data_IF_620849102365
#
_entry.id   IF_620849102365
#
_cell.length_a   1.000
_cell.length_b   1.000
_cell.length_c   1.000
_cell.angle_alpha   90.00
_cell.angle_beta   90.00
_cell.angle_gamma   90.00
#
_symmetry.space_group_name_H-M   'P 1'
#
loop_
_entity.id
_entity.type
_entity.pdbx_description
1 polymer ?
#
# COMPACT_ATOMS: atom_id res chain seq x y z
N UNK A 1 10.06 34.61 -20.48
CA UNK A 1 8.89 34.76 -19.61
C UNK A 1 7.82 33.78 -20.27
N UNK A 2 7.50 33.76 -21.32
CA UNK A 2 6.87 32.39 -22.41
C UNK A 2 6.46 31.12 -21.84
N UNK A 3 7.85 30.54 -21.32
CA UNK A 3 8.65 29.16 -21.47
C UNK A 3 7.52 28.54 -20.33
N UNK A 4 7.74 29.40 -19.08
CA UNK A 4 7.34 28.94 -17.32
C UNK A 4 5.61 29.18 -17.33
N UNK A 5 4.93 29.66 -18.05
CA UNK A 5 3.60 29.64 -18.34
C UNK A 5 2.72 28.88 -18.91
N UNK A 6 3.55 28.48 -20.51
CA UNK A 6 3.32 26.90 -20.69
C UNK A 6 3.10 25.80 -20.21
N UNK A 7 4.36 25.39 -19.21
CA UNK A 7 4.48 24.26 -18.21
C UNK A 7 3.40 24.43 -17.16
N UNK A 8 3.31 25.62 -16.59
CA UNK A 8 2.12 25.31 -15.92
C UNK A 8 1.02 25.06 -16.24
N UNK A 9 0.42 25.73 -17.21
CA UNK A 9 -0.58 25.31 -18.16
C UNK A 9 -0.97 23.40 -18.41
N UNK A 10 0.40 22.94 -18.55
CA UNK A 10 -0.01 21.48 -19.08
C UNK A 10 0.15 21.16 -18.04
N UNK A 11 0.79 21.70 -16.77
CA UNK A 11 1.11 20.63 -15.24
C UNK A 11 -0.51 20.48 -15.04
N UNK A 12 -1.29 21.74 -15.26
CA UNK A 12 -2.32 21.87 -14.49
C UNK A 12 -3.72 21.40 -15.20
N UNK A 13 -3.58 20.90 -16.66
CA UNK A 13 -4.37 19.93 -17.70
C UNK A 13 -4.29 18.30 -17.69
N UNK A 14 -2.62 18.34 -16.45
CA UNK A 14 -2.35 16.84 -16.80
C UNK A 14 -2.97 16.79 -15.47
N UNK A 15 -2.93 17.45 -14.33
CA UNK A 15 -3.00 16.76 -12.71
C UNK A 15 -4.73 16.77 -12.46
N UNK A 16 -5.96 17.85 -13.53
CA UNK A 16 -7.05 17.82 -13.25
C UNK A 16 -7.35 16.16 -14.24
N UNK A 17 -7.03 15.88 -15.44
CA UNK A 17 -7.07 14.60 -16.24
C UNK A 17 -7.24 13.29 -14.93
N UNK A 18 -5.99 13.39 -14.05
CA UNK A 18 -5.49 12.09 -12.92
C UNK A 18 -6.62 12.81 -12.25
N UNK A 19 -6.94 13.45 -11.67
CA UNK A 19 -8.00 14.07 -10.42
C UNK A 19 -9.63 12.73 -10.81
N UNK A 20 -9.55 13.92 -12.45
CA UNK A 20 -11.32 12.54 -12.94
C UNK A 20 -10.62 11.55 -12.85
N UNK A 21 -9.94 10.60 -13.50
CA UNK A 21 -9.73 9.36 -13.66
C UNK A 21 -9.79 8.66 -12.58
N UNK A 22 -9.28 9.41 -10.92
CA UNK A 22 -9.25 9.02 -10.02
C UNK A 22 -11.24 8.60 -9.16
N UNK A 23 -11.60 9.65 -9.42
CA UNK A 23 -13.02 9.83 -9.13
C UNK A 23 -13.91 9.00 -9.57
N UNK A 24 -13.82 8.69 -11.37
CA UNK A 24 -14.46 7.53 -11.91
C UNK A 24 -13.98 6.25 -11.65
N UNK A 25 -12.96 5.91 -10.99
CA UNK A 25 -12.41 4.59 -10.42
C UNK A 25 -13.04 4.48 -9.10
N UNK A 26 -12.92 5.60 -8.44
CA UNK A 26 -13.75 5.06 -7.11
C UNK A 26 -15.28 5.51 -6.78
N UNK A 27 -16.08 5.76 -8.06
CA UNK A 27 -17.03 5.91 -8.17
C UNK A 27 -17.96 4.29 -8.77
N UNK A 28 -16.67 3.63 -9.65
CA UNK A 28 -17.22 2.67 -10.11
C UNK A 28 -16.68 1.15 -9.12
N UNK A 29 -15.75 1.06 -8.67
CA UNK A 29 -15.08 0.16 -7.50
C UNK A 29 -15.19 0.06 -5.91
N UNK A 30 -15.89 2.00 -5.65
CA UNK A 30 -16.46 1.67 -4.58
C UNK A 30 -15.03 2.66 -3.50
N UNK A 31 -14.88 1.95 -2.49
CA UNK A 31 -13.78 1.95 -1.31
C UNK A 31 -12.53 0.92 -1.38
N UNK A 32 -11.58 1.77 -1.84
CA UNK A 32 -10.33 1.46 -2.37
C UNK A 32 -8.83 1.71 -1.88
N UNK A 33 -8.23 1.09 -1.57
CA UNK A 33 -6.87 1.24 -1.46
C UNK A 33 -5.70 2.09 -2.48
N UNK A 34 -4.73 3.12 -2.01
CA UNK A 34 -3.91 3.57 -3.09
C UNK A 34 -3.49 2.77 -3.97
N UNK A 35 -2.83 1.59 -3.79
CA UNK A 35 -2.97 0.56 -4.97
C UNK A 35 -3.72 0.09 -5.76
N UNK A 36 -5.09 -0.13 -5.37
CA UNK A 36 -5.89 -0.83 -6.34
C UNK A 36 -6.33 0.39 -7.09
N UNK A 37 -6.24 1.89 -6.79
CA UNK A 37 -6.52 2.96 -7.55
C UNK A 37 -5.45 3.50 -8.20
N UNK A 38 -3.97 3.40 -8.04
CA UNK A 38 -2.91 3.56 -8.86
C UNK A 38 -2.67 2.14 -9.72
N UNK A 39 -3.06 1.27 -9.60
CA UNK A 39 -3.00 0.32 -10.52
C UNK A 39 -3.92 0.25 -11.37
N UNK A 40 -5.50 0.40 -11.28
CA UNK A 40 -6.76 0.84 -12.13
C UNK A 40 -6.31 1.90 -13.34
N UNK A 41 -5.62 3.27 -12.67
CA UNK A 41 -5.77 4.40 -13.84
C UNK A 41 -4.02 4.21 -13.94
N UNK A 42 -3.35 3.03 -13.85
CA UNK A 42 -1.99 2.96 -14.56
C UNK A 42 -1.12 4.55 -14.22
N UNK A 43 -0.78 4.76 -12.28
CA UNK A 43 0.35 5.87 -12.02
C UNK A 43 0.90 4.89 -10.99
N UNK A 44 1.45 6.08 -10.88
CA UNK A 44 2.65 5.67 -9.63
C UNK A 44 1.87 5.85 -8.27
N UNK A 45 2.23 4.56 -7.45
CA UNK A 45 1.53 5.13 -5.91
C UNK A 45 1.24 6.23 -4.79
N UNK A 46 2.72 6.93 -5.16
CA UNK A 46 3.11 7.98 -4.70
C UNK A 46 2.46 9.15 -4.94
N UNK A 47 2.29 9.45 -6.55
CA UNK A 47 1.80 10.42 -7.29
C UNK A 47 0.26 10.22 -6.87
N UNK A 48 -0.28 9.12 -7.26
CA UNK A 48 -1.79 8.78 -7.25
C UNK A 48 -2.65 8.76 -5.45
N UNK A 49 -1.71 9.02 -4.05
CA UNK A 49 -1.76 8.90 -3.35
C UNK A 49 -1.64 10.60 -2.79
N UNK A 50 -0.88 11.51 -3.71
CA UNK A 50 -0.73 12.67 -3.11
C UNK A 50 -2.20 13.22 -4.07
N UNK A 51 -2.74 13.13 -4.84
CA UNK A 51 -3.68 13.29 -5.77
C UNK A 51 -5.18 13.10 -4.90
N UNK A 52 -4.99 11.99 -4.43
CA UNK A 52 -6.07 11.57 -3.59
C UNK A 52 -6.11 12.39 -2.07
N UNK A 53 -5.18 12.67 -1.42
CA UNK A 53 -5.32 13.49 -0.49
C UNK A 53 -5.64 15.04 -0.69
N UNK A 54 -5.22 15.35 -1.87
CA UNK A 54 -5.75 16.80 -2.66
C UNK A 54 -7.36 16.81 -2.80
N UNK A 55 -7.68 15.91 -3.05
CA UNK A 55 -9.42 15.35 -3.45
C UNK A 55 -10.06 15.15 -2.07
N UNK A 56 -9.51 14.84 -1.00
CA UNK A 56 -9.66 14.63 0.37
C UNK A 56 -9.99 15.90 1.28
N UNK A 57 -9.03 16.95 0.50
CA UNK A 57 -8.67 18.30 1.14
C UNK A 57 -9.78 19.09 0.66
N UNK A 58 -9.98 18.82 -0.74
CA UNK A 58 -10.86 20.01 -1.41
C UNK A 58 -12.89 19.35 -1.15
N UNK A 59 -12.68 18.24 -0.56
CA UNK A 59 -13.73 17.85 0.02
C UNK A 59 -14.64 16.82 -1.21
N UNK A 60 -14.25 16.55 -2.19
CA UNK A 60 -14.12 15.72 -3.28
C UNK A 60 -14.50 14.36 -3.24
N UNK A 61 -14.03 13.61 -2.50
CA UNK A 61 -13.76 12.46 -1.92
C UNK A 61 -13.64 12.53 -0.64
N UNK A 62 -13.83 10.91 -0.13
CA UNK A 62 -13.70 10.50 1.71
C UNK A 62 -12.35 9.63 1.92
N UNK A 63 -11.96 9.39 2.86
CA UNK A 63 -11.08 8.70 3.26
C UNK A 63 -10.91 8.60 4.47
N UNK A 64 -10.05 7.41 4.94
CA UNK A 64 -9.17 6.95 6.15
C UNK A 64 -7.83 6.25 6.40
N UNK A 65 -7.56 6.45 7.15
CA UNK A 65 -6.39 5.16 7.80
C UNK A 65 -7.60 3.71 7.82
N UNK A 66 -6.97 3.06 7.27
CA UNK A 66 -7.45 1.56 8.04
C UNK A 66 -7.09 1.19 9.56
N UNK A 67 -7.24 0.03 9.98
CA UNK A 67 -6.69 -0.59 11.11
C UNK A 67 -5.49 -0.80 10.93
N UNK A 68 -4.79 -0.72 12.13
CA UNK A 68 -2.66 -1.11 12.20
C UNK A 68 -3.03 -2.50 11.63
N UNK A 69 -1.82 -2.42 10.52
CA UNK A 69 -1.13 -3.79 10.07
C UNK A 69 -0.12 -4.13 10.92
N UNK A 70 -0.15 -5.58 11.72
CA UNK A 70 0.67 -5.75 12.34
C UNK A 70 2.15 -5.59 11.55
N UNK A 71 3.18 -5.06 11.92
CA UNK A 71 4.56 -5.29 11.79
C UNK A 71 5.56 -6.47 12.94
N UNK A 72 6.77 -7.03 11.98
CA UNK A 72 7.58 -7.74 12.99
C UNK A 72 8.54 -7.27 12.71
N UNK A 73 9.34 -7.40 13.60
CA UNK A 73 10.72 -7.13 14.26
C UNK A 73 11.41 -8.11 14.35
N UNK A 74 12.32 -8.67 13.13
CA UNK A 74 13.03 -9.90 12.88
C UNK A 74 14.58 -9.26 13.05
N UNK A 75 15.73 -9.64 13.80
CA UNK A 75 17.12 -9.16 13.74
C UNK A 75 17.07 -7.52 13.85
N UNK A 76 16.29 -6.88 14.45
CA UNK A 76 16.17 -5.31 14.03
C UNK A 76 15.50 -4.71 12.76
N UNK A 77 15.42 -5.41 11.85
CA UNK A 77 14.60 -5.02 10.36
C UNK A 77 12.86 -5.38 10.79
N UNK A 78 12.15 -4.34 10.15
CA UNK A 78 10.69 -4.11 10.09
C UNK A 78 9.88 -5.02 8.46
N UNK A 79 9.33 -5.96 9.00
CA UNK A 79 8.70 -6.72 8.07
C UNK A 79 7.40 -6.31 8.70
N UNK A 80 6.12 -6.39 7.27
CA UNK A 80 4.44 -6.03 7.24
C UNK A 80 4.17 -7.13 7.29
N UNK A 81 3.28 -7.66 8.19
CA UNK A 81 2.06 -9.43 8.22
C UNK A 81 1.21 -9.15 6.77
N UNK A 82 1.67 -9.45 5.70
CA UNK A 82 0.88 -9.19 4.74
C UNK A 82 -0.18 -10.73 4.48
N UNK A 83 -0.72 -10.15 3.06
CA UNK A 83 -1.18 -11.98 2.47
C UNK A 83 -0.40 -12.44 1.70
N UNK A 84 0.55 -11.79 1.39
CA UNK A 84 1.55 -12.20 -0.17
C UNK A 84 2.62 -13.19 0.28
N UNK A 85 1.97 -14.87 0.44
CA UNK A 85 2.84 -16.02 0.55
C UNK A 85 4.69 -16.24 0.11
N UNK A 86 4.77 -15.62 -0.97
CA UNK A 86 6.11 -15.67 -1.21
C UNK A 86 6.95 -14.34 -0.65
N UNK A 87 6.19 -13.43 -0.79
CA UNK A 87 6.88 -12.01 0.64
C UNK A 87 7.32 -12.93 1.56
N UNK A 88 5.82 -13.68 2.08
CA UNK A 88 6.04 -14.27 4.17
C UNK A 88 7.01 -15.54 3.71
N UNK A 89 7.42 -16.03 3.16
CA UNK A 89 8.50 -17.39 2.90
C UNK A 89 9.79 -16.24 2.74
N UNK A 90 9.77 -15.55 2.00
CA UNK A 90 11.18 -14.39 2.17
C UNK A 90 11.83 -13.94 2.79
N UNK A 91 10.76 -13.83 4.08
CA UNK A 91 11.86 -13.37 5.42
C UNK A 91 11.94 -14.88 6.11
N UNK A 92 11.07 -15.84 6.28
CA UNK A 92 11.61 -17.00 6.79
C UNK A 92 12.92 -17.64 6.10
N UNK A 93 12.95 -17.13 5.11
CA UNK A 93 14.44 -18.05 4.11
C UNK A 93 15.60 -16.41 4.42
N UNK A 94 15.31 -15.56 4.50
CA UNK A 94 16.40 -14.51 5.01
C UNK A 94 16.63 -14.85 6.63
N UNK A 95 16.02 -15.29 7.40
CA UNK A 95 16.45 -15.05 8.77
C UNK A 95 15.90 -16.27 9.77
N UNK A 96 15.25 -17.54 9.35
CA UNK A 96 15.39 -18.98 9.36
C UNK A 96 15.52 -19.73 8.37
N UNK A 97 16.37 -19.94 7.48
CA UNK A 97 16.76 -21.00 6.57
C UNK A 97 16.21 -22.30 7.04
N UNK A 98 16.75 -22.61 7.64
CA UNK A 98 16.80 -24.07 8.68
C UNK A 98 15.02 -24.35 8.67
N UNK A 99 14.38 -23.79 8.58
CA UNK A 99 12.62 -23.95 8.90
C UNK A 99 12.24 -23.94 7.38
N UNK A 100 12.42 -23.56 6.38
CA UNK A 100 12.10 -23.59 4.82
C UNK A 100 11.67 -24.94 4.54
N UNK A 101 12.47 -25.90 4.92
CA UNK A 101 11.42 -27.47 4.23
C UNK A 101 10.03 -27.08 5.09
N UNK A 102 9.59 -26.91 6.41
CA UNK A 102 8.41 -26.96 7.13
C UNK A 102 7.48 -25.96 6.52
N UNK A 103 8.39 -24.47 5.96
CA UNK A 103 7.60 -23.25 5.83
C UNK A 103 6.54 -23.22 4.66
N UNK A 104 7.28 -24.08 3.29
CA UNK A 104 6.88 -24.15 1.53
C UNK A 104 5.79 -24.43 1.97
N UNK A 105 5.05 -25.45 2.53
CA UNK A 105 3.70 -26.36 2.97
C UNK A 105 2.88 -25.80 3.64
N UNK A 106 3.01 -24.52 4.00
CA UNK A 106 2.41 -23.64 5.21
C UNK A 106 1.51 -23.02 4.18
N UNK A 107 -0.10 -22.85 4.56
CA UNK A 107 -0.57 -21.60 4.38
C UNK A 107 -0.46 -20.37 4.75
N UNK A 108 -1.10 -19.06 4.09
CA UNK A 108 -0.39 -18.10 4.33
C UNK A 108 -0.89 -17.21 6.18
N UNK A 109 -1.55 -18.12 6.76
CA UNK A 109 -2.41 -18.37 7.88
C UNK A 109 -0.93 -18.94 8.71
N UNK A 110 -0.68 -19.88 8.47
CA UNK A 110 0.44 -20.33 9.14
C UNK A 110 1.71 -19.86 8.88
N UNK A 111 2.26 -19.46 8.35
CA UNK A 111 3.47 -18.64 7.65
C UNK A 111 3.48 -17.54 8.68
N UNK A 112 2.44 -16.23 8.92
CA UNK A 112 2.08 -15.66 9.28
C UNK A 112 2.28 -16.01 11.31
N UNK A 113 1.45 -17.14 11.43
CA UNK A 113 1.95 -17.55 12.92
C UNK A 113 3.44 -17.94 13.30
N UNK A 114 3.98 -18.93 12.26
CA UNK A 114 5.31 -19.02 12.27
C UNK A 114 6.04 -18.13 12.77
N UNK A 115 6.26 -17.29 11.96
CA UNK A 115 6.71 -15.68 11.78
C UNK A 115 6.58 -14.97 13.04
N UNK A 116 5.46 -15.04 13.86
CA UNK A 116 4.88 -14.06 14.74
C UNK A 116 5.62 -15.04 16.21
N UNK A 117 4.92 -16.11 16.35
CA UNK A 117 5.95 -17.03 17.48
C UNK A 117 7.46 -17.23 17.31
N UNK A 118 7.73 -18.06 16.65
CA UNK A 118 8.87 -18.78 16.39
C UNK A 118 10.28 -17.41 15.51
N UNK A 119 9.83 -16.74 14.69
CA UNK A 119 10.62 -16.14 14.13
C UNK A 119 11.43 -14.82 14.37
N UNK A 120 10.36 -13.56 14.97
CA UNK A 120 10.25 -12.86 15.35
C UNK A 120 10.53 -12.34 16.48
N UNK A 121 11.40 -11.12 16.85
CA UNK A 121 11.88 -11.03 18.50
C UNK A 121 10.75 -10.06 18.82
N UNK A 122 10.06 -9.39 17.82
CA UNK A 122 8.64 -9.11 18.57
C UNK A 122 7.43 -8.37 17.61
N UNK A 123 6.39 -8.10 17.91
CA UNK A 123 5.65 -7.61 16.95
C UNK A 123 5.11 -6.28 17.43
N UNK A 124 5.30 -5.64 16.46
CA UNK A 124 5.31 -3.79 16.89
C UNK A 124 3.84 -3.71 16.02
N UNK A 125 3.61 -2.36 16.45
CA UNK A 125 2.46 -1.53 14.98
C UNK A 125 2.89 -1.46 14.02
N UNK A 126 2.75 -1.83 12.81
CA UNK A 126 3.13 -1.25 11.47
C UNK A 126 1.82 -0.74 11.07
N UNK A 127 2.06 -0.39 9.92
CA UNK A 127 1.23 0.66 8.55
C UNK A 127 -0.25 0.72 8.79
N UNK A 128 -0.84 2.18 8.79
CA UNK A 128 -2.23 1.85 9.20
C UNK A 128 -2.39 3.02 7.51
N UNK A 129 -2.63 1.72 6.25
CA UNK A 129 -2.70 2.69 4.70
C UNK A 129 -3.39 3.14 4.95
N UNK A 130 -4.04 4.16 3.35
CA UNK A 130 -4.76 5.06 3.24
C UNK A 130 -6.17 4.07 2.23
N UNK A 131 -7.12 4.29 2.69
CA UNK A 131 -8.54 4.15 1.69
C UNK A 131 -9.03 5.19 1.51
N UNK A 132 -9.65 5.32 0.31
CA UNK A 132 -10.71 6.80 -0.45
C UNK A 132 -11.99 5.76 -0.34
N UNK A 133 -13.09 7.03 -1.09
CA UNK A 133 -13.96 6.55 -1.54
C UNK A 133 -14.70 7.82 -2.07
N UNK A 134 -15.80 7.84 -2.71
CA UNK A 134 -16.80 8.54 -2.62
C UNK A 134 -18.05 8.33 -3.17
#
# INVERSE_FOLDING_TARGET
MKGALRLAEKNQSQMTKVKDKIKNYLDKNGRSSVAEVAQGIDYSNGYTLKNLKELKSDGEVEGKKTKQIPALVVSGNFYVLTGDKDYLLSIVKRHAPHLMGRARGMSVTELQKLLTKEIADSVVGGPRPWEFWR
#
